data_IF_280609257693
#
_entry.id   IF_280609257693
#
_cell.length_a   1.000
_cell.length_b   1.000
_cell.length_c   1.000
_cell.angle_alpha   90.00
_cell.angle_beta   90.00
_cell.angle_gamma   90.00
#
_symmetry.space_group_name_H-M   'P 1'
#
loop_
_entity.id
_entity.type
_entity.pdbx_description
1 polymer ?
#
# COMPACT_ATOMS: atom_id res chain seq x y z
N UNK A 1 1.76 23.95 -1.03
CA UNK A 1 1.16 23.16 -0.24
C UNK A 1 1.71 22.63 1.12
N UNK A 2 2.01 23.32 2.47
CA UNK A 2 2.60 22.80 3.50
C UNK A 2 2.17 21.34 3.69
N UNK A 3 2.47 20.06 3.43
CA UNK A 3 2.01 18.90 4.11
C UNK A 3 2.14 19.37 5.86
N UNK A 4 1.04 18.85 6.45
CA UNK A 4 0.74 18.92 7.42
C UNK A 4 1.32 17.86 8.52
N UNK A 5 2.92 17.94 9.11
CA UNK A 5 2.99 16.51 9.61
C UNK A 5 1.96 16.25 10.63
N UNK A 6 1.76 14.74 9.74
CA UNK A 6 0.68 13.92 10.91
C UNK A 6 1.49 13.88 11.98
N UNK A 7 1.00 14.42 13.44
CA UNK A 7 1.50 14.03 14.86
C UNK A 7 0.90 13.41 15.54
N UNK A 8 1.99 12.39 15.87
CA UNK A 8 1.66 11.56 17.05
C UNK A 8 0.47 12.26 18.00
N UNK A 9 -0.10 11.05 18.62
CA UNK A 9 -0.72 11.84 19.71
C UNK A 9 -1.04 11.07 20.99
N UNK A 10 -0.98 12.24 22.46
CA UNK A 10 -0.56 12.05 23.30
C UNK A 10 -1.53 11.13 24.35
N UNK A 11 -1.39 10.00 25.20
CA UNK A 11 -0.14 8.81 25.44
C UNK A 11 0.06 8.09 24.07
N UNK A 12 1.54 7.73 23.36
CA UNK A 12 1.53 7.00 22.71
C UNK A 12 1.04 5.18 22.77
N UNK A 13 0.47 5.10 21.88
CA UNK A 13 0.10 3.22 22.03
C UNK A 13 0.66 2.39 20.71
N UNK A 14 0.97 1.12 21.09
CA UNK A 14 1.40 0.13 20.82
C UNK A 14 0.58 -0.72 20.22
N UNK A 15 1.09 -1.43 18.84
CA UNK A 15 0.13 -2.23 18.12
C UNK A 15 0.51 -3.53 18.50
N UNK A 16 -0.52 -4.20 19.47
CA UNK A 16 -0.70 -5.67 19.58
C UNK A 16 -0.66 -7.09 18.73
N UNK A 17 -1.72 -6.63 17.71
CA UNK A 17 -2.17 -7.76 17.00
C UNK A 17 -2.62 -7.39 15.68
N UNK A 18 -2.59 -7.69 14.14
CA UNK A 18 -2.59 -7.06 12.93
C UNK A 18 -4.30 -7.24 12.83
N UNK A 19 -5.26 -7.02 13.83
CA UNK A 19 -6.68 -6.39 13.47
C UNK A 19 -6.60 -5.29 13.15
N UNK A 20 -7.49 -5.15 12.48
CA UNK A 20 -8.29 -3.51 12.22
C UNK A 20 -9.27 -3.52 12.50
N UNK A 21 -10.23 -2.73 13.07
CA UNK A 21 -11.26 -2.18 14.01
C UNK A 21 -11.57 -0.86 13.27
N UNK A 22 -12.72 -0.56 12.41
CA UNK A 22 -13.37 1.01 12.37
C UNK A 22 -14.69 1.00 13.37
N UNK A 23 -14.64 2.28 14.57
CA UNK A 23 -15.54 2.29 15.08
C UNK A 23 -16.05 3.85 14.91
N UNK A 24 -17.11 3.81 14.42
CA UNK A 24 -18.10 5.04 13.90
C UNK A 24 -17.32 6.28 12.98
N UNK A 25 -16.52 6.04 11.86
CA UNK A 25 -15.63 6.26 11.11
C UNK A 25 -16.34 7.13 10.50
N UNK A 26 -16.22 8.38 10.37
CA UNK A 26 -16.73 9.48 9.03
C UNK A 26 -15.49 10.22 8.71
N UNK A 27 -15.46 10.41 7.07
CA UNK A 27 -14.59 10.92 6.84
C UNK A 27 -15.04 12.11 5.81
N UNK A 28 -14.61 13.37 5.34
CA UNK A 28 -14.70 14.15 4.19
C UNK A 28 -13.28 15.02 3.69
N UNK A 29 -12.98 14.97 2.20
CA UNK A 29 -12.44 16.12 1.79
C UNK A 29 -13.15 17.40 1.76
N UNK A 30 -12.42 18.09 2.66
CA UNK A 30 -12.85 19.63 3.24
C UNK A 30 -14.67 19.13 3.56
N UNK A 31 -15.63 20.24 2.94
CA UNK A 31 -17.03 19.94 3.03
C UNK A 31 -17.76 18.41 2.42
N UNK A 32 -17.17 18.25 1.23
CA UNK A 32 -17.75 16.75 1.01
C UNK A 32 -17.82 15.68 1.72
N UNK A 33 -18.59 14.72 2.36
CA UNK A 33 -18.49 13.71 2.78
C UNK A 33 -18.41 12.75 2.15
N UNK A 34 -17.51 11.85 2.43
CA UNK A 34 -17.31 10.31 1.55
C UNK A 34 -17.34 9.28 2.48
N UNK A 35 -17.03 9.08 3.54
CA UNK A 35 -17.35 8.01 4.41
C UNK A 35 -18.12 8.25 5.68
N UNK A 36 -19.62 7.52 5.66
CA UNK A 36 -20.43 8.41 6.95
C UNK A 36 -20.23 6.59 8.06
N UNK A 37 -20.34 7.26 9.21
CA UNK A 37 -20.89 6.16 10.29
C UNK A 37 -20.32 4.77 9.80
N UNK A 38 -18.87 4.30 9.44
CA UNK A 38 -18.28 2.78 9.30
C UNK A 38 -18.20 2.09 10.75
N UNK A 39 -18.50 1.24 10.68
CA UNK A 39 -18.36 0.57 11.83
C UNK A 39 -18.21 -1.07 10.87
N UNK A 40 -16.75 -1.74 11.25
CA UNK A 40 -16.70 -3.08 10.91
C UNK A 40 -15.10 -3.33 11.43
N UNK A 41 -15.13 -4.64 11.58
CA UNK A 41 -13.68 -5.31 11.98
C UNK A 41 -12.88 -6.04 11.02
N UNK A 42 -11.36 -6.07 10.26
CA UNK A 42 -10.99 -6.98 9.54
C UNK A 42 -9.81 -7.97 10.47
N UNK A 43 -10.33 -9.47 10.57
CA UNK A 43 -9.81 -9.92 11.10
C UNK A 43 -7.96 -9.89 11.17
N UNK A 44 -7.45 -10.36 11.81
CA UNK A 44 -6.10 -10.68 11.20
C UNK A 44 -5.61 -12.25 11.02
N UNK A 45 -4.88 -11.91 9.83
CA UNK A 45 -5.08 -13.13 9.01
C UNK A 45 -5.93 -13.64 7.78
N UNK A 46 -6.67 -12.78 7.71
CA UNK A 46 -8.17 -13.11 7.12
C UNK A 46 -7.57 -12.05 5.35
N UNK A 47 -8.28 -12.45 4.48
CA UNK A 47 -8.66 -11.95 3.18
C UNK A 47 -10.26 -11.42 2.94
N UNK A 48 -9.85 -10.03 3.07
CA UNK A 48 -11.01 -9.01 2.69
C UNK A 48 -11.47 -8.45 1.65
N UNK A 49 -12.27 -8.55 0.66
CA UNK A 49 -12.64 -7.61 -0.35
C UNK A 49 -13.73 -6.47 0.43
N UNK A 50 -13.34 -5.27 -0.30
CA UNK A 50 -14.22 -3.94 -0.65
C UNK A 50 -15.05 -4.19 -1.80
N UNK A 51 -15.97 -4.00 -2.03
CA UNK A 51 -17.15 -4.18 -3.25
C UNK A 51 -18.10 -2.62 -3.13
N UNK A 52 -18.10 -2.01 -3.62
CA UNK A 52 -18.70 -1.38 -4.21
C UNK A 52 -18.93 -0.65 -5.67
N UNK A 53 -19.75 0.27 -6.04
CA UNK A 53 -19.59 1.12 -7.58
C UNK A 53 -18.33 2.24 -7.23
N UNK A 54 -17.95 2.83 -8.51
CA UNK A 54 -17.03 3.66 -8.62
C UNK A 54 -17.60 4.81 -7.51
N UNK A 55 -16.42 5.77 -6.89
CA UNK A 55 -17.12 6.94 -6.40
C UNK A 55 -17.21 6.71 -4.94
N UNK A 56 -17.84 5.37 -3.66
CA UNK A 56 -18.45 5.01 -2.95
C UNK A 56 -17.30 5.01 -1.84
N UNK A 57 -16.06 5.76 -1.93
CA UNK A 57 -15.06 5.84 -0.57
C UNK A 57 -13.98 4.54 -0.63
N UNK A 58 -14.00 3.64 -1.20
CA UNK A 58 -13.35 2.49 -1.00
C UNK A 58 -11.87 2.68 -0.93
N UNK A 59 -11.31 3.35 -2.13
CA UNK A 59 -10.43 3.79 -2.15
C UNK A 59 -9.64 4.91 -0.76
N UNK A 60 -10.31 5.63 -0.65
CA UNK A 60 -10.66 6.69 1.27
C UNK A 60 -10.04 5.72 2.01
N UNK A 61 -11.24 4.65 1.98
CA UNK A 61 -11.23 3.62 3.18
C UNK A 61 -9.55 3.24 3.59
N UNK A 62 -9.26 2.26 2.23
CA UNK A 62 -8.07 1.86 2.22
C UNK A 62 -6.86 2.99 2.45
N UNK A 63 -6.83 4.21 2.18
CA UNK A 63 -5.59 5.27 2.73
C UNK A 63 -6.16 6.04 4.32
N UNK A 64 -7.53 5.53 4.67
CA UNK A 64 -7.20 5.95 6.32
C UNK A 64 -7.10 4.75 7.00
N UNK A 65 -6.30 3.73 6.63
CA UNK A 65 -5.66 3.09 7.38
C UNK A 65 -4.18 3.00 7.57
N UNK A 66 -3.39 3.54 6.82
CA UNK A 66 -1.65 3.90 7.11
C UNK A 66 -2.07 5.15 7.43
N UNK A 67 -3.36 5.75 7.60
CA UNK A 67 -3.29 6.89 8.23
C UNK A 67 -2.68 8.25 7.43
N UNK A 68 -3.19 7.92 5.95
CA UNK A 68 -2.44 9.26 5.28
C UNK A 68 -3.65 10.58 5.45
N UNK A 69 -4.94 10.18 5.96
CA UNK A 69 -5.60 11.12 6.59
C UNK A 69 -6.00 10.82 7.91
N UNK A 70 -6.25 11.92 8.33
CA UNK A 70 -7.02 11.12 10.06
C UNK A 70 -8.11 11.46 9.67
N UNK A 71 -9.04 10.95 10.53
CA UNK A 71 -10.56 10.53 10.42
C UNK A 71 -11.27 11.74 11.11
N UNK A 72 -12.52 12.35 10.62
CA UNK A 72 -13.39 13.57 11.31
C UNK A 72 -13.98 13.09 12.33
N UNK A 73 -14.56 11.73 12.57
CA UNK A 73 -14.92 11.50 13.44
C UNK A 73 -14.57 10.02 13.95
N UNK A 74 -14.81 8.98 14.81
CA UNK A 74 -14.85 7.84 15.09
C UNK A 74 -12.94 7.59 15.68
N UNK A 75 -12.83 6.43 15.06
CA UNK A 75 -11.31 6.33 15.05
C UNK A 75 -11.10 4.65 14.34
N UNK A 76 -9.82 4.38 14.05
CA UNK A 76 -9.58 3.74 13.51
C UNK A 76 -8.53 2.35 14.61
N UNK A 77 -8.74 1.31 14.57
CA UNK A 77 -8.12 0.72 15.40
C UNK A 77 -6.98 -0.58 14.93
N UNK A 78 -5.38 -0.75 15.27
CA UNK A 78 -4.80 -1.75 14.91
C UNK A 78 -4.64 -2.39 15.97
N UNK A 79 -4.98 -3.72 16.39
CA UNK A 79 -4.36 -4.15 17.34
C UNK A 79 -4.21 -3.81 18.55
N UNK A 80 -6.01 -3.00 19.04
CA UNK A 80 -6.25 -2.43 19.78
C UNK A 80 -5.94 -1.14 20.06
N UNK A 81 -4.70 -0.65 19.37
CA UNK A 81 -4.14 0.74 19.57
C UNK A 81 -4.65 1.91 18.73
N UNK A 82 -5.43 2.96 18.84
CA UNK A 82 -5.71 4.08 17.80
C UNK A 82 -4.50 4.48 17.54
N UNK A 83 -4.53 4.24 15.40
CA UNK A 83 -3.59 4.67 14.99
C UNK A 83 -3.13 6.05 15.03
N UNK A 84 -3.90 6.94 15.82
CA UNK A 84 -3.68 8.38 16.00
C UNK A 84 -2.15 8.68 16.83
N UNK A 85 -2.31 7.43 17.54
CA UNK A 85 -1.32 7.41 18.98
C UNK A 85 -0.42 6.33 18.55
N UNK A 86 0.01 5.79 17.51
CA UNK A 86 0.76 5.24 17.20
C UNK A 86 1.82 5.44 16.75
N UNK A 87 3.16 5.51 17.18
CA UNK A 87 4.39 6.07 16.55
C UNK A 87 4.45 5.89 14.64
N UNK A 88 4.69 6.89 13.65
CA UNK A 88 4.20 6.75 11.88
C UNK A 88 5.21 5.23 12.14
N UNK A 89 6.58 5.25 12.37
CA UNK A 89 7.20 4.01 11.50
C UNK A 89 6.97 2.91 12.22
N UNK A 90 6.33 2.72 13.42
CA UNK A 90 5.62 1.72 13.97
C UNK A 90 4.61 1.16 12.82
N UNK A 91 3.45 1.85 12.93
CA UNK A 91 2.22 1.87 12.07
C UNK A 91 2.94 1.68 10.42
N UNK A 92 3.58 2.43 10.20
CA UNK A 92 4.15 1.96 8.48
C UNK A 92 4.93 0.55 8.28
N UNK A 93 5.91 0.11 9.46
CA UNK A 93 6.23 -1.31 9.30
C UNK A 93 5.15 -2.48 9.11
N UNK A 94 3.74 -1.96 9.77
CA UNK A 94 2.89 -3.14 9.60
C UNK A 94 2.11 -2.88 8.40
N UNK A 95 2.30 -1.88 7.73
CA UNK A 95 1.48 -1.95 6.20
C UNK A 95 2.44 -1.80 5.58
N UNK A 96 1.95 -2.57 3.69
CA UNK A 96 1.98 -2.75 2.86
C UNK A 96 0.80 -2.25 1.89
N UNK A 97 0.67 -1.33 0.74
CA UNK A 97 -0.17 -0.36 -0.09
C UNK A 97 0.59 -0.84 -1.07
N UNK A 98 -0.56 -1.06 -2.10
CA UNK A 98 -0.44 -0.80 -3.37
C UNK A 98 -1.45 -0.57 -3.85
N UNK A 99 -0.43 1.12 -4.59
CA UNK A 99 -1.79 1.58 -4.92
C UNK A 99 -2.20 1.50 -6.62
N UNK A 100 -3.46 1.92 -6.88
CA UNK A 100 -3.95 2.11 -8.11
C UNK A 100 -2.97 2.86 -9.08
N UNK A 101 -2.43 4.01 -8.67
CA UNK A 101 -1.80 4.62 -9.20
C UNK A 101 -0.05 4.55 -9.25
N UNK A 102 0.65 3.67 -9.95
CA UNK A 102 1.90 3.22 -9.20
C UNK A 102 2.64 4.30 -9.33
N UNK A 103 3.62 4.04 -8.42
CA UNK A 103 4.69 5.32 -8.41
C UNK A 103 6.27 5.14 -8.68
N UNK A 104 7.02 4.47 -9.76
CA UNK A 104 8.79 4.04 -9.81
C UNK A 104 9.30 5.77 -9.30
N UNK A 105 10.44 5.17 -8.76
CA UNK A 105 11.57 6.37 -8.63
C UNK A 105 12.63 6.28 -9.94
N UNK A 106 12.96 7.19 -10.25
CA UNK A 106 14.23 7.44 -10.90
C UNK A 106 15.33 6.97 -10.35
N UNK A 107 15.41 5.31 -10.67
CA UNK A 107 16.50 4.31 -10.04
C UNK A 107 16.72 3.15 -10.93
N UNK A 108 17.26 2.45 -10.38
CA UNK A 108 17.53 0.92 -11.00
C UNK A 108 16.01 0.13 -10.46
N UNK A 109 15.80 -0.77 -11.16
CA UNK A 109 14.19 -1.95 -10.80
C UNK A 109 14.83 -2.60 -9.57
N UNK A 110 15.58 -2.55 -9.41
CA UNK A 110 16.44 -3.35 -8.46
C UNK A 110 16.40 -2.67 -6.97
N UNK A 111 16.35 -1.29 -7.10
CA UNK A 111 16.71 -0.20 -6.32
C UNK A 111 14.86 0.21 -5.82
N UNK A 112 14.40 0.14 -6.94
CA UNK A 112 12.59 0.38 -6.93
C UNK A 112 12.08 -0.82 -6.02
N UNK A 113 12.34 -2.26 -5.80
CA UNK A 113 11.77 -3.00 -5.19
C UNK A 113 12.32 -3.18 -4.54
N UNK A 114 13.88 -2.89 -3.63
CA UNK A 114 14.32 -3.01 -2.35
C UNK A 114 14.27 -2.23 -1.55
N UNK A 115 13.12 -0.80 -2.14
CA UNK A 115 12.67 -0.18 -0.96
C UNK A 115 11.60 -0.24 -0.38
N UNK A 116 10.96 -1.41 -0.58
CA UNK A 116 10.38 -2.22 0.36
C UNK A 116 11.39 -3.33 1.65
N UNK A 117 12.62 -2.80 1.54
CA UNK A 117 13.68 -3.45 2.37
C UNK A 117 14.51 -3.53 2.03
N UNK A 118 14.93 -2.10 2.76
CA UNK A 118 16.60 -1.89 1.83
C UNK A 118 17.71 -2.49 2.28
N UNK A 119 17.98 -3.39 3.36
CA UNK A 119 18.74 -4.25 3.76
C UNK A 119 19.25 -5.81 2.81
N UNK A 120 17.58 -5.74 2.20
CA UNK A 120 17.28 -6.97 1.32
C UNK A 120 18.67 -7.44 0.58
N UNK A 121 18.74 -8.81 -0.06
CA UNK A 121 20.09 -9.31 -0.65
C UNK A 121 18.84 -9.36 -1.98
N UNK A 122 20.23 -9.60 -3.36
CA UNK A 122 19.85 -9.81 -4.41
C UNK A 122 18.81 -10.75 -4.89
N UNK A 123 19.37 -11.84 -4.19
CA UNK A 123 18.32 -12.73 -3.82
C UNK A 123 16.84 -12.81 -3.29
N UNK A 124 16.54 -12.24 -2.30
CA UNK A 124 15.11 -11.39 -1.58
C UNK A 124 14.62 -10.49 -2.63
N UNK A 125 15.50 -9.70 -3.01
CA UNK A 125 14.96 -9.47 -4.70
C UNK A 125 13.94 -9.64 -5.81
N UNK A 126 14.80 -10.74 -6.48
CA UNK A 126 14.40 -12.01 -6.88
C UNK A 126 13.53 -12.81 -6.30
N UNK A 127 13.45 -13.22 -5.24
CA UNK A 127 12.15 -14.05 -4.73
C UNK A 127 10.95 -13.25 -4.79
N UNK A 128 11.28 -11.64 -4.24
CA UNK A 128 9.91 -11.13 -4.38
C UNK A 128 9.47 -11.01 -5.91
N UNK A 129 10.52 -10.63 -6.59
CA UNK A 129 10.00 -10.13 -7.85
C UNK A 129 9.41 -11.75 -9.25
N UNK A 130 9.61 -13.02 -8.42
CA UNK A 130 9.12 -13.83 -9.18
C UNK A 130 7.64 -14.21 -8.40
N UNK A 131 7.37 -14.00 -7.43
CA UNK A 131 6.26 -14.04 -6.59
C UNK A 131 5.72 -13.29 -7.27
N UNK A 132 5.92 -11.80 -7.67
CA UNK A 132 5.14 -10.66 -8.20
C UNK A 132 5.02 -11.04 -9.69
N UNK A 133 5.62 -11.98 -10.20
CA UNK A 133 5.73 -12.57 -11.52
C UNK A 133 6.04 -11.34 -12.74
N UNK A 134 7.53 -10.69 -12.46
CA UNK A 134 8.16 -9.65 -12.82
C UNK A 134 9.58 -9.92 -13.01
N UNK A 135 10.03 -11.32 -12.81
CA UNK A 135 11.19 -12.05 -12.44
C UNK A 135 12.13 -12.08 -14.66
N UNK A 136 10.62 -12.68 -14.85
CA UNK A 136 11.07 -13.04 -16.29
C UNK A 136 11.31 -11.97 -17.04
N UNK A 137 10.47 -11.21 -16.99
CA UNK A 137 10.40 -9.59 -17.99
C UNK A 137 11.95 -8.54 -17.47
N UNK A 138 12.11 -8.44 -16.31
CA UNK A 138 13.20 -7.85 -15.87
C UNK A 138 14.35 -8.47 -16.22
N UNK A 139 14.48 -9.95 -16.22
CA UNK A 139 15.84 -10.54 -16.79
C UNK A 139 15.76 -10.85 -18.47
N UNK A 140 14.76 -10.12 -19.40
CA UNK A 140 14.36 -9.87 -20.83
C UNK A 140 14.63 -8.67 -21.02
N UNK A 141 15.03 -7.64 -19.73
CA UNK A 141 16.10 -6.50 -20.02
C UNK A 141 17.35 -6.08 -20.41
N UNK A 142 17.90 -5.52 -21.28
CA UNK A 142 19.56 -5.59 -21.66
C UNK A 142 20.48 -5.50 -20.26
N UNK A 143 19.63 -4.51 -19.52
CA UNK A 143 20.45 -4.38 -18.24
C UNK A 143 20.20 -5.46 -16.59
N UNK A 144 18.76 -5.98 -17.22
CA UNK A 144 18.26 -6.66 -16.14
C UNK A 144 17.76 -6.03 -15.09
N UNK A 145 18.40 -6.24 -13.90
CA UNK A 145 17.64 -5.53 -12.43
C UNK A 145 18.26 -3.90 -12.56
N UNK A 146 19.44 -4.14 -13.23
CA UNK A 146 20.24 -2.56 -13.47
C UNK A 146 19.87 -1.61 -14.20
N UNK A 147 18.72 -2.05 -14.78
CA UNK A 147 17.97 -1.18 -15.75
C UNK A 147 17.17 0.18 -14.66
N UNK A 148 17.43 1.21 -15.86
CA UNK A 148 17.26 2.83 -15.45
C UNK A 148 15.80 2.83 -15.27
N UNK A 149 15.30 2.89 -14.47
CA UNK A 149 13.42 3.77 -14.42
C UNK A 149 13.66 5.05 -14.59
N UNK A 150 12.61 5.37 -15.91
CA UNK A 150 12.97 6.84 -16.23
C UNK A 150 11.80 7.56 -15.35
N UNK A 151 11.61 8.94 -15.14
CA UNK A 151 10.22 9.07 -14.57
C UNK A 151 8.65 9.06 -14.84
N UNK A 152 8.57 8.56 -14.11
CA UNK A 152 6.88 7.92 -13.75
C UNK A 152 7.32 6.91 -14.26
N UNK A 153 8.06 6.40 -14.46
CA UNK A 153 7.85 4.69 -15.09
C UNK A 153 7.99 4.73 -16.54
N UNK A 154 7.95 5.98 -17.37
CA UNK A 154 7.81 5.89 -18.59
C UNK A 154 7.99 4.99 -19.97
N UNK A 155 9.40 4.39 -19.07
CA UNK A 155 9.85 3.24 -20.24
C UNK A 155 9.06 1.61 -19.99
N UNK A 156 8.75 1.84 -19.09
CA UNK A 156 7.71 0.23 -18.54
C UNK A 156 6.46 0.48 -19.09
N UNK A 157 5.80 -0.62 -19.23
CA UNK A 157 4.18 -0.73 -19.26
C UNK A 157 3.34 -0.34 -18.17
N UNK A 158 2.03 -0.64 -17.84
CA UNK A 158 1.68 -0.11 -17.01
C UNK A 158 1.60 -1.84 -16.41
N UNK A 159 1.65 -2.62 -16.94
CA UNK A 159 1.54 -3.90 -15.89
C UNK A 159 2.59 -3.91 -15.41
N UNK A 160 3.71 -4.02 -16.38
CA UNK A 160 5.23 -4.09 -15.44
C UNK A 160 5.63 -3.14 -14.57
N UNK A 161 4.88 -1.78 -14.39
CA UNK A 161 5.24 -0.91 -13.37
C UNK A 161 4.33 -1.36 -11.97
N UNK A 162 3.02 -1.90 -12.38
CA UNK A 162 2.06 -2.68 -11.18
C UNK A 162 2.99 -3.62 -10.27
N UNK A 163 3.52 -4.88 -11.47
CA UNK A 163 4.26 -6.07 -10.95
C UNK A 163 5.30 -5.84 -10.22
N UNK A 164 6.13 -4.17 -10.76
CA UNK A 164 7.41 -4.14 -9.87
C UNK A 164 6.86 -3.06 -8.10
N UNK A 165 5.75 -2.83 -8.40
CA UNK A 165 5.09 -2.40 -7.02
C UNK A 165 4.39 -3.51 -6.10
N UNK A 166 4.25 -4.91 -6.65
CA UNK A 166 3.64 -6.07 -5.81
C UNK A 166 4.86 -6.40 -5.25
N UNK A 167 5.99 -6.70 -5.98
CA UNK A 167 7.25 -7.12 -5.49
C UNK A 167 7.71 -6.48 -4.64
N UNK A 168 7.76 -5.01 -4.56
CA UNK A 168 8.10 -4.14 -3.24
C UNK A 168 7.51 -4.38 -2.31
N UNK A 169 6.15 -4.86 -2.70
CA UNK A 169 5.03 -4.87 -1.11
C UNK A 169 4.99 -6.53 -0.82
N UNK A 170 5.15 -7.54 -1.68
CA UNK A 170 5.88 -8.68 -1.28
C UNK A 170 7.29 -8.63 -0.20
N UNK A 171 7.90 -7.93 -0.80
CA UNK A 171 10.22 -7.77 -0.09
C UNK A 171 9.90 -7.04 1.29
N UNK A 172 8.91 -6.02 1.42
CA UNK A 172 8.49 -5.64 2.59
C UNK A 172 7.88 -6.68 3.74
N UNK A 173 7.19 -7.71 3.33
CA UNK A 173 6.70 -8.66 4.33
C UNK A 173 6.15 -8.15 5.65
N UNK A 174 5.82 -7.15 4.93
CA UNK A 174 4.31 -6.50 6.15
C UNK A 174 2.86 -7.11 6.36
N UNK A 175 2.64 -7.52 7.69
CA UNK A 175 1.68 -8.44 8.09
C UNK A 175 0.04 -7.73 7.71
N UNK A 176 -0.15 -6.50 7.17
CA UNK A 176 -1.01 -6.03 6.72
C UNK A 176 -1.00 -5.79 5.64
N UNK A 177 -1.41 -6.20 4.11
CA UNK A 177 -1.13 -5.64 2.51
C UNK A 177 -2.52 -4.61 2.13
N UNK A 178 -2.65 -3.87 2.02
CA UNK A 178 -3.67 -3.00 1.05
C UNK A 178 -3.41 -3.39 -0.60
N UNK A 179 -4.35 -3.12 -1.14
CA UNK A 179 -4.27 -3.59 -2.76
C UNK A 179 -5.21 -2.63 -2.98
N UNK A 180 -5.26 -1.61 -3.47
CA UNK A 180 -6.02 -0.79 -4.75
C UNK A 180 -6.36 -0.75 -5.68
N UNK A 181 -7.40 -1.40 -5.99
CA UNK A 181 -7.64 -1.21 -7.48
C UNK A 181 -6.67 -2.12 -8.68
N UNK A 182 -5.79 -3.05 -8.08
CA UNK A 182 -4.97 -3.31 -8.73
C UNK A 182 -5.26 -4.67 -10.25
N UNK A 183 -6.34 -5.23 -9.77
CA UNK A 183 -6.89 -5.95 -11.35
C UNK A 183 -7.26 -5.31 -12.20
N UNK A 184 -7.27 -4.32 -12.87
CA UNK A 184 -7.82 -3.89 -14.20
C UNK A 184 -6.77 -3.65 -14.89
N UNK A 185 -5.22 -3.71 -14.45
CA UNK A 185 -4.31 -3.86 -15.44
C UNK A 185 -3.54 -5.18 -15.46
N UNK A 186 -4.30 -6.41 -14.62
CA UNK A 186 -3.56 -7.67 -15.03
C UNK A 186 -4.62 -8.70 -16.03
N UNK A 187 -6.07 -7.78 -15.97
CA UNK A 187 -7.02 -8.57 -17.09
C UNK A 187 -6.89 -8.76 -18.22
N UNK A 188 -6.30 -8.01 -19.24
CA UNK A 188 -5.66 -7.74 -20.48
C UNK A 188 -4.66 -8.53 -21.05
N UNK A 189 -4.06 -8.98 -20.20
CA UNK A 189 -3.61 -10.03 -20.89
C UNK A 189 -3.55 -11.82 -20.98
N UNK A 190 -4.57 -11.77 -20.23
CA UNK A 190 -5.14 -13.43 -20.55
C UNK A 190 -6.16 -13.73 -21.70
N UNK A 191 -7.33 -12.32 -22.25
CA UNK A 191 -7.79 -13.26 -23.28
C UNK A 191 -7.16 -12.98 -24.94
N UNK A 192 -6.42 -14.20 -24.99
CA UNK A 192 -5.93 -14.82 -26.51
C UNK A 192 -5.71 -16.08 -26.32
#
# INVERSE_FOLDING_TARGET
TQMEQIQVASPEQHIASDEIIFEDVSFSYGDNEVLSHIDTAIKAGSFTAIIGPSGSGKTTLCQLIPRFFDVKKGRILIGGADIRHVPTEELMSKISVVFQKVYLFEDTILNNIRFGKPTATLEEVRAAAKAARCDDFIMALPEGYDTLVQEGGNNLSGGEKQRISIARAILKDAPIIILDETTSALDTENEH
#
